data_IF_250921575565
#
_entry.id   IF_250921575565
#
_cell.length_a   1.000
_cell.length_b   1.000
_cell.length_c   1.000
_cell.angle_alpha   90.00
_cell.angle_beta   90.00
_cell.angle_gamma   90.00
#
_symmetry.space_group_name_H-M   'P 1'
#
loop_
_entity.id
_entity.type
_entity.pdbx_description
1 polymer ?
#
# COMPACT_ATOMS: atom_id res chain seq x y z
N UNK A 1 42.36 46.22 -6.79
CA UNK A 1 42.63 44.96 -5.53
C UNK A 1 41.97 44.68 -4.88
N UNK A 2 40.87 44.17 -4.90
CA UNK A 2 40.04 43.53 -3.94
C UNK A 2 40.47 42.70 -2.83
N UNK A 3 40.14 43.22 -1.80
CA UNK A 3 40.91 42.50 -0.42
C UNK A 3 40.51 41.09 0.05
N UNK A 4 41.23 39.87 -0.08
CA UNK A 4 40.74 38.40 0.24
C UNK A 4 39.52 38.22 0.82
N UNK A 5 39.41 38.83 1.91
CA UNK A 5 38.42 38.67 2.63
C UNK A 5 36.94 38.76 2.12
N UNK A 6 36.72 39.45 1.37
CA UNK A 6 35.54 40.33 0.65
C UNK A 6 34.89 38.73 -0.70
N UNK A 7 36.11 38.25 -1.32
CA UNK A 7 36.33 37.21 -2.47
C UNK A 7 35.25 35.70 -1.76
N UNK A 8 36.01 35.14 -0.17
CA UNK A 8 35.27 34.29 0.08
C UNK A 8 33.92 34.36 0.69
N UNK A 9 33.55 35.96 1.02
CA UNK A 9 32.26 36.16 1.20
C UNK A 9 31.42 36.15 0.47
N UNK A 10 31.61 36.44 -0.76
CA UNK A 10 30.63 36.46 -2.21
C UNK A 10 31.25 34.81 -2.51
N UNK A 11 32.07 34.40 -2.75
CA UNK A 11 31.74 32.44 -2.44
C UNK A 11 31.14 32.15 -2.25
N UNK A 12 30.99 32.15 -0.74
CA UNK A 12 30.00 31.51 0.33
C UNK A 12 28.13 31.82 0.18
N UNK A 13 27.99 33.31 -0.33
CA UNK A 13 26.75 33.48 -1.08
C UNK A 13 26.31 33.15 -2.02
N UNK A 14 27.53 32.70 -3.56
CA UNK A 14 27.18 32.08 -4.70
C UNK A 14 26.93 30.25 -4.74
N UNK A 15 27.40 29.91 -3.39
CA UNK A 15 27.05 28.55 -2.61
C UNK A 15 26.05 28.71 -1.92
N UNK A 16 25.30 29.22 -1.51
CA UNK A 16 23.42 29.27 -0.78
C UNK A 16 22.34 29.63 -1.91
N UNK A 17 22.92 29.74 -3.27
CA UNK A 17 21.89 30.38 -3.73
C UNK A 17 21.86 28.89 -4.96
N UNK A 18 22.64 28.24 -5.06
CA UNK A 18 22.51 26.94 -5.76
C UNK A 18 22.24 26.00 -4.90
N UNK A 19 21.87 25.73 -4.13
CA UNK A 19 20.82 24.86 -3.64
C UNK A 19 19.33 25.22 -2.77
N UNK A 20 19.27 25.50 -4.50
CA UNK A 20 17.43 25.30 -4.78
C UNK A 20 17.21 24.09 -4.12
N UNK A 21 16.67 23.50 -3.09
CA UNK A 21 16.25 22.44 -2.89
C UNK A 21 15.17 22.20 -3.52
N UNK A 22 14.69 21.41 -4.68
CA UNK A 22 13.74 21.49 -5.61
C UNK A 22 13.01 20.25 -4.73
N UNK A 23 12.27 20.48 -3.71
CA UNK A 23 11.29 19.78 -3.00
C UNK A 23 10.05 19.33 -4.36
N UNK A 24 10.51 18.58 -5.74
CA UNK A 24 9.76 17.97 -6.02
C UNK A 24 8.51 17.72 -4.63
N UNK A 25 7.20 18.09 -4.78
CA UNK A 25 6.83 17.10 -4.16
C UNK A 25 7.10 15.66 -4.33
N UNK A 26 7.10 15.18 -3.98
CA UNK A 26 7.30 13.53 -4.05
C UNK A 26 5.62 13.40 -3.80
N UNK A 27 4.85 13.74 -4.94
CA UNK A 27 3.52 13.27 -4.80
C UNK A 27 3.45 11.90 -4.09
N UNK A 28 3.09 11.59 -2.86
CA UNK A 28 3.18 10.27 -1.87
C UNK A 28 2.00 9.59 -3.59
N UNK A 29 2.56 8.64 -4.06
CA UNK A 29 1.90 7.72 -5.05
C UNK A 29 0.87 6.85 -4.97
N UNK A 30 0.11 7.67 -4.36
CA UNK A 30 -1.49 6.99 -4.11
C UNK A 30 -1.81 5.81 -5.20
N UNK A 31 -2.33 4.73 -4.83
CA UNK A 31 -2.92 4.34 -5.87
C UNK A 31 -4.10 4.35 -6.36
N UNK A 32 -4.37 5.35 -7.84
CA UNK A 32 -5.50 6.20 -8.71
C UNK A 32 -6.39 4.52 -9.22
N UNK A 33 -5.56 3.13 -9.15
CA UNK A 33 -6.75 2.19 -10.06
C UNK A 33 -6.32 0.88 -9.13
N UNK A 34 -7.35 0.00 -8.47
CA UNK A 34 -7.01 -1.01 -8.31
C UNK A 34 -7.71 -2.34 -9.54
N UNK A 35 -6.32 -2.59 -9.64
CA UNK A 35 -6.78 -4.21 -10.72
C UNK A 35 -6.68 -5.17 -10.10
N UNK A 36 -8.26 -5.78 -10.08
CA UNK A 36 -8.41 -7.19 -9.86
C UNK A 36 -8.57 -8.35 -11.20
N UNK A 37 -7.75 -9.11 -10.76
CA UNK A 37 -7.37 -10.25 -11.62
C UNK A 37 -8.57 -11.45 -10.83
N UNK A 38 -8.92 -12.52 -12.16
CA UNK A 38 -9.16 -13.56 -11.24
C UNK A 38 -9.72 -14.02 -12.88
N UNK A 39 -9.20 -15.70 -12.65
CA UNK A 39 -9.24 -16.28 -14.04
C UNK A 39 -9.01 -15.59 -15.12
N UNK A 40 -9.63 -15.21 -16.13
CA UNK A 40 -9.46 -14.50 -17.24
C UNK A 40 -10.52 -13.45 -17.46
N UNK A 41 -11.16 -12.58 -15.96
CA UNK A 41 -11.45 -11.62 -15.86
C UNK A 41 -10.38 -10.54 -15.49
N UNK A 42 -10.99 -9.84 -15.85
CA UNK A 42 -10.20 -7.85 -15.06
C UNK A 42 -10.65 -7.73 -14.50
N UNK A 43 -10.85 -6.45 -13.07
CA UNK A 43 -11.87 -5.70 -13.23
C UNK A 43 -11.01 -4.43 -12.59
N UNK A 44 -11.30 -3.25 -13.15
CA UNK A 44 -9.93 -1.85 -13.13
C UNK A 44 -11.36 -1.18 -12.54
N UNK A 45 -10.59 -1.12 -11.09
CA UNK A 45 -11.58 -0.14 -10.35
C UNK A 45 -10.79 0.93 -10.38
N UNK A 46 -11.29 2.41 -10.06
CA UNK A 46 -10.87 3.48 -9.10
C UNK A 46 -10.77 3.25 -7.75
N UNK A 47 -9.57 3.76 -7.06
CA UNK A 47 -9.18 3.26 -5.43
C UNK A 47 -10.59 4.99 -5.36
N UNK A 48 -10.74 5.33 -5.71
CA UNK A 48 -11.57 7.38 -5.12
C UNK A 48 -12.99 6.50 -5.07
N UNK A 49 -13.56 5.32 -5.87
CA UNK A 49 -14.77 4.90 -6.24
C UNK A 49 -14.66 3.89 -4.94
N UNK A 50 -13.80 2.74 -4.56
CA UNK A 50 -13.60 2.45 -3.21
C UNK A 50 -13.86 3.29 -2.20
N UNK A 51 -13.10 4.68 -1.88
CA UNK A 51 -12.96 5.69 -0.93
C UNK A 51 -14.69 5.82 -0.56
N UNK A 52 -15.12 6.28 -2.11
CA UNK A 52 -16.41 7.10 -2.02
C UNK A 52 -17.48 5.90 -1.41
N UNK A 53 -17.45 4.75 -1.24
CA UNK A 53 -18.43 3.99 -0.71
C UNK A 53 -18.13 3.92 0.52
N UNK A 54 -16.84 3.56 0.91
CA UNK A 54 -16.81 3.75 2.42
C UNK A 54 -17.01 4.78 3.27
N UNK A 55 -16.72 6.34 2.37
CA UNK A 55 -16.57 7.62 3.50
C UNK A 55 -18.73 7.76 3.30
N UNK A 56 -19.53 7.48 2.08
CA UNK A 56 -20.44 8.11 1.46
C UNK A 56 -21.66 7.16 1.71
N UNK A 57 -21.11 6.01 1.34
CA UNK A 57 -22.03 4.69 0.90
C UNK A 57 -22.37 5.30 -0.78
N UNK A 58 -21.58 5.24 -1.39
CA UNK A 58 -21.97 5.99 -2.91
C UNK A 58 -21.05 4.87 -3.62
N UNK A 59 -22.38 4.27 -4.69
CA UNK A 59 -21.53 2.95 -4.98
C UNK A 59 -21.33 3.82 -6.80
N UNK A 60 -20.10 3.56 -7.55
CA UNK A 60 -20.05 4.55 -8.97
C UNK A 60 -21.02 3.32 -9.78
N UNK A 61 -20.99 3.62 -10.85
CA UNK A 61 -21.93 2.69 -12.00
C UNK A 61 -21.00 1.52 -12.19
N UNK A 62 -19.38 1.70 -12.55
CA UNK A 62 -18.76 0.92 -12.88
C UNK A 62 -18.77 -0.25 -11.79
N UNK A 63 -18.05 0.33 -10.10
CA UNK A 63 -18.68 -0.47 -8.82
C UNK A 63 -19.74 -1.46 -8.96
N UNK A 64 -20.75 -1.06 -9.81
CA UNK A 64 -22.11 -1.28 -9.01
C UNK A 64 -22.31 -2.85 -10.60
N UNK A 65 -21.17 -2.24 -11.53
CA UNK A 65 -21.15 -3.36 -12.65
C UNK A 65 -20.30 -4.63 -12.34
N UNK A 66 -19.59 -4.43 -11.45
CA UNK A 66 -18.69 -5.54 -10.50
C UNK A 66 -19.49 -5.97 -9.84
N UNK A 67 -20.23 -5.52 -8.73
CA UNK A 67 -20.88 -6.03 -7.97
C UNK A 67 -21.97 -7.34 -8.16
N UNK A 68 -22.55 -6.56 -9.34
CA UNK A 68 -23.96 -7.46 -10.10
C UNK A 68 -23.43 -8.75 -10.39
N UNK A 69 -22.16 -8.68 -11.51
CA UNK A 69 -21.45 -9.55 -11.91
C UNK A 69 -21.13 -10.80 -10.60
N UNK A 70 -20.41 -10.24 -9.58
CA UNK A 70 -20.30 -11.47 -8.77
C UNK A 70 -20.96 -11.59 -7.88
N UNK A 71 -21.82 -11.11 -7.72
CA UNK A 71 -23.34 -11.43 -6.84
C UNK A 71 -23.18 -10.97 -5.21
N UNK A 72 -21.90 -9.59 -5.71
CA UNK A 72 -21.45 -9.35 -3.93
C UNK A 72 -22.20 -8.23 -3.41
N UNK A 73 -22.77 -7.31 -2.48
CA UNK A 73 -22.76 -6.69 -1.67
C UNK A 73 -22.53 -5.57 -1.26
N UNK A 74 -22.66 -4.17 -1.56
CA UNK A 74 -21.87 -3.32 -1.20
C UNK A 74 -21.63 -2.81 -0.19
N UNK A 75 -22.72 -3.16 0.81
CA UNK A 75 -21.98 -3.33 2.61
C UNK A 75 -20.99 -3.95 3.22
N UNK A 76 -20.90 -5.83 2.09
CA UNK A 76 -20.05 -6.32 2.02
C UNK A 76 -18.25 -5.86 1.94
N UNK A 77 -18.73 -5.56 0.68
CA UNK A 77 -17.31 -4.71 0.49
C UNK A 77 -16.91 -3.63 0.86
N UNK A 78 -17.95 -2.94 1.71
CA UNK A 78 -17.30 -1.51 2.61
C UNK A 78 -17.06 -2.27 4.04
N UNK A 79 -17.69 -3.16 4.62
CA UNK A 79 -16.99 -3.72 5.58
C UNK A 79 -15.62 -4.68 5.58
N UNK A 80 -15.21 -5.22 4.11
CA UNK A 80 -13.63 -5.49 4.16
C UNK A 80 -12.54 -4.58 4.38
N UNK A 81 -13.15 -3.29 3.20
CA UNK A 81 -12.55 -2.28 3.06
C UNK A 81 -12.30 -1.36 3.89
N UNK A 82 -13.37 -1.05 5.20
CA UNK A 82 -13.19 -0.45 6.69
C UNK A 82 -13.27 -1.37 7.43
N UNK A 83 -12.34 -2.36 7.01
CA UNK A 83 -12.06 -3.28 8.38
C UNK A 83 -10.55 -2.73 9.13
N UNK A 84 -10.55 -2.34 10.20
CA UNK A 84 -9.54 -1.78 11.28
C UNK A 84 -8.40 -2.97 11.58
N UNK A 85 -7.43 -2.86 11.66
CA UNK A 85 -6.69 -3.67 12.53
C UNK A 85 -5.58 -2.63 13.44
N UNK A 86 -6.00 -2.33 14.89
CA UNK A 86 -5.00 -1.61 15.62
C UNK A 86 -3.66 -2.54 15.62
N UNK A 87 -2.79 -1.15 15.43
CA UNK A 87 -1.49 -1.75 15.05
C UNK A 87 -0.31 -0.60 15.03
N UNK A 88 0.40 -0.40 16.03
CA UNK A 88 1.38 0.78 16.27
C UNK A 88 2.43 0.48 14.72
N UNK A 89 2.93 1.52 14.41
CA UNK A 89 3.84 1.49 13.03
C UNK A 89 5.33 1.01 13.03
N UNK A 90 5.72 1.40 14.86
CA UNK A 90 7.19 1.14 14.65
C UNK A 90 7.15 -0.31 15.13
N UNK A 91 5.62 -0.89 16.11
CA UNK A 91 5.55 -1.92 16.02
C UNK A 91 5.62 -3.13 15.00
N UNK A 92 4.86 -2.87 13.77
CA UNK A 92 4.17 -2.98 12.60
C UNK A 92 5.45 -3.24 11.75
N UNK A 93 6.63 -2.17 11.97
CA UNK A 93 7.84 -1.99 10.70
C UNK A 93 8.88 -2.50 11.10
N UNK A 94 9.17 -3.23 12.68
CA UNK A 94 9.81 -4.21 13.32
C UNK A 94 9.50 -5.95 12.86
N UNK A 95 8.23 -5.95 13.11
CA UNK A 95 7.71 -7.11 12.58
C UNK A 95 7.67 -7.80 11.35
N UNK A 96 7.36 -6.79 9.97
CA UNK A 96 7.66 -6.84 8.91
C UNK A 96 8.58 -6.89 8.11
N UNK A 97 10.36 -6.26 8.74
CA UNK A 97 11.55 -6.44 9.04
C UNK A 97 12.16 -7.62 9.56
N UNK A 98 11.23 -8.53 10.68
CA UNK A 98 11.72 -9.87 10.85
C UNK A 98 11.97 -10.90 9.72
N UNK A 99 12.81 -12.07 9.82
CA UNK A 99 12.59 -13.04 9.17
C UNK A 99 11.09 -13.59 8.95
N UNK A 100 10.23 -13.86 10.51
CA UNK A 100 8.70 -14.31 9.85
C UNK A 100 7.88 -12.87 9.15
N UNK A 101 8.17 -12.08 9.45
CA UNK A 101 7.84 -10.53 8.68
C UNK A 101 7.79 -10.20 6.85
N UNK A 102 9.33 -11.41 6.95
CA UNK A 102 9.77 -10.92 5.19
C UNK A 102 9.16 -12.20 4.64
N UNK A 103 8.79 -13.40 5.14
CA UNK A 103 8.43 -14.63 4.68
C UNK A 103 6.66 -14.16 4.54
N UNK A 104 5.64 -13.52 5.57
CA UNK A 104 4.50 -12.64 5.42
C UNK A 104 4.17 -11.84 3.78
N UNK A 105 5.15 -11.18 3.86
CA UNK A 105 5.72 -10.09 2.77
C UNK A 105 5.46 -10.70 1.74
N UNK A 106 6.13 -12.19 1.39
CA UNK A 106 6.68 -12.83 0.89
C UNK A 106 4.77 -13.31 -0.28
N UNK A 107 4.39 -13.94 1.15
CA UNK A 107 3.62 -15.01 1.03
C UNK A 107 2.01 -13.75 0.44
N UNK A 108 2.01 -12.79 0.83
CA UNK A 108 1.10 -11.39 0.24
C UNK A 108 1.26 -10.74 -0.71
N UNK A 109 2.39 -10.67 -1.07
CA UNK A 109 2.96 -10.14 -2.22
C UNK A 109 2.94 -10.69 -3.30
N UNK A 110 2.32 -12.34 -3.03
CA UNK A 110 2.06 -12.73 -4.31
C UNK A 110 0.48 -12.33 -5.05
N UNK A 111 -0.31 -11.62 -4.00
CA UNK A 111 -1.35 -11.04 -4.11
C UNK A 111 -1.62 -10.26 -4.58
N UNK A 112 -1.03 -9.09 -3.84
CA UNK A 112 -1.48 -7.51 -3.94
C UNK A 112 0.26 -6.94 -4.54
N UNK A 113 0.47 -6.81 -5.50
CA UNK A 113 1.25 -6.70 -6.62
C UNK A 113 1.62 -5.01 -7.53
N UNK A 114 2.62 -4.96 -7.47
CA UNK A 114 2.90 -3.79 -8.61
C UNK A 114 2.51 -4.11 -9.67
N UNK A 115 2.23 -3.49 -11.02
CA UNK A 115 2.17 -3.49 -12.05
C UNK A 115 3.01 -4.96 -12.94
N UNK A 116 4.20 -4.55 -12.47
CA UNK A 116 5.68 -5.39 -13.00
C UNK A 116 5.44 -7.11 -12.20
N UNK A 117 5.25 -6.59 -11.15
CA UNK A 117 5.27 -7.54 -10.09
C UNK A 117 6.45 -7.51 -9.58
N UNK A 118 7.43 -6.45 -9.80
CA UNK A 118 8.97 -6.13 -9.10
C UNK A 118 8.30 -5.28 -8.09
N UNK A 119 9.52 -5.32 -6.87
CA UNK A 119 9.53 -4.50 -5.85
C UNK A 119 8.01 -4.71 -5.28
N UNK A 120 7.17 -5.70 -5.02
CA UNK A 120 6.09 -6.09 -4.83
C UNK A 120 6.24 -6.11 -3.07
N UNK A 121 6.99 -6.65 -2.58
CA UNK A 121 7.19 -6.72 -1.27
C UNK A 121 7.19 -5.47 -0.23
N UNK A 122 8.41 -4.65 -0.95
CA UNK A 122 8.65 -3.68 -0.88
C UNK A 122 7.70 -2.57 -0.78
N UNK A 123 6.81 -3.02 -1.79
CA UNK A 123 5.92 -1.65 -2.03
C UNK A 123 4.96 -2.10 -0.85
N UNK A 124 4.31 -3.51 -0.48
CA UNK A 124 3.67 -3.95 0.45
C UNK A 124 3.88 -3.18 1.75
N UNK A 125 5.13 -3.24 2.16
CA UNK A 125 5.47 -3.11 3.37
C UNK A 125 5.60 -1.77 3.27
N UNK A 126 5.75 -1.09 2.67
CA UNK A 126 5.84 0.57 2.48
C UNK A 126 4.16 1.11 2.71
N UNK A 127 3.59 0.33 2.17
CA UNK A 127 2.21 0.59 2.36
C UNK A 127 1.70 0.07 3.73
N UNK A 128 1.79 -0.93 3.90
CA UNK A 128 1.51 -1.34 5.46
C UNK A 128 1.84 -0.29 6.30
N UNK A 129 2.98 -0.11 5.99
CA UNK A 129 3.76 0.88 7.14
C UNK A 129 3.18 2.32 7.23
N UNK A 130 2.55 3.03 6.03
CA UNK A 130 2.55 4.26 5.74
C UNK A 130 0.87 4.33 6.45
N UNK A 131 0.12 3.48 6.45
CA UNK A 131 -1.13 2.97 6.54
C UNK A 131 -1.34 3.20 8.44
N UNK A 132 -0.42 3.09 8.73
CA UNK A 132 -0.05 2.58 10.23
C UNK A 132 0.30 4.17 10.95
N UNK A 133 0.07 5.17 10.17
CA UNK A 133 1.21 6.19 10.70
C UNK A 133 0.21 7.21 11.26
N UNK A 134 -1.19 7.48 10.93
CA UNK A 134 -2.31 8.37 11.17
C UNK A 134 -2.95 8.09 12.47
N UNK A 135 -3.58 6.64 12.75
CA UNK A 135 -4.11 6.38 13.60
C UNK A 135 -4.13 5.23 14.75
N UNK A 136 -2.80 4.76 13.83
CA UNK A 136 -2.18 3.10 14.86
C UNK A 136 -3.25 2.04 14.57
N UNK A 137 -4.14 2.44 13.46
CA UNK A 137 -4.55 1.21 12.53
C UNK A 137 -3.85 1.33 11.50
N UNK A 138 -4.28 0.36 10.61
CA UNK A 138 -4.35 -0.32 9.14
C UNK A 138 -5.69 -1.06 8.94
N UNK A 139 -6.75 -0.40 7.40
CA UNK A 139 -7.64 -1.10 6.84
C UNK A 139 -6.75 -1.43 5.25
N UNK A 140 -8.09 -2.24 4.89
CA UNK A 140 -7.23 -2.58 3.05
C UNK A 140 -7.28 -0.68 2.53
N UNK A 141 -8.49 -0.15 2.57
CA UNK A 141 -8.51 0.88 2.18
C UNK A 141 -7.35 2.07 2.04
N UNK A 142 -6.95 2.06 3.34
CA UNK A 142 -5.71 2.76 3.63
C UNK A 142 -4.21 1.96 2.65
N UNK A 143 -4.51 0.53 2.86
CA UNK A 143 -2.94 -0.26 1.74
C UNK A 143 -3.18 0.30 0.57
N UNK A 144 -4.49 0.35 0.32
CA UNK A 144 -4.48 0.15 -1.36
C UNK A 144 -4.02 1.82 -1.89
N UNK A 145 -4.82 2.70 -1.03
CA UNK A 145 -4.44 4.18 -1.10
C UNK A 145 -2.65 4.27 -1.30
N UNK A 146 -2.11 4.11 -0.25
CA UNK A 146 -0.50 4.18 0.55
C UNK A 146 -0.03 3.54 -0.59
N UNK A 147 -0.50 2.37 -1.54
CA UNK A 147 0.55 1.65 -2.61
C UNK A 147 1.30 2.31 -2.94
N UNK A 148 2.59 2.21 -3.25
CA UNK A 148 4.13 3.64 -4.06
C UNK A 148 3.54 2.92 -5.94
N UNK A 149 2.52 2.91 -6.06
CA UNK A 149 2.69 2.65 -7.35
C UNK A 149 0.78 2.87 -7.98
N UNK A 150 0.73 4.36 -9.59
CA UNK A 150 -0.63 4.58 -9.59
C UNK A 150 -1.70 3.27 -9.86
N UNK A 151 -0.96 1.77 -10.15
CA UNK A 151 -2.21 0.90 -10.02
C UNK A 151 -1.32 -0.31 -8.84
N UNK A 152 -2.21 -0.53 -8.12
CA UNK A 152 -2.09 -1.71 -7.26
C UNK A 152 -3.08 -3.07 -8.02
N UNK A 153 -2.27 -3.99 -8.17
CA UNK A 153 -2.45 -5.43 -8.77
C UNK A 153 -3.14 -6.08 -7.43
N UNK A 154 -4.36 -7.07 -7.78
CA UNK A 154 -4.65 -7.92 -6.66
C UNK A 154 -5.26 -9.18 -7.74
N UNK A 155 -4.34 -10.18 -7.13
CA UNK A 155 -4.82 -11.74 -7.74
C UNK A 155 -5.25 -12.32 -7.38
N UNK A 156 -7.06 -12.61 -7.50
CA UNK A 156 -7.94 -13.30 -6.71
C UNK A 156 -7.63 -14.70 -6.61
N UNK A 157 -6.85 -15.38 -7.65
CA UNK A 157 -6.79 -16.84 -7.93
C UNK A 157 -5.68 -17.42 -6.75
N UNK A 158 -4.87 -16.34 -6.32
CA UNK A 158 -3.68 -16.90 -5.24
C UNK A 158 -4.07 -16.45 -3.48
N UNK A 159 -5.46 -15.50 -3.85
CA UNK A 159 -5.87 -15.53 -2.31
C UNK A 159 -6.18 -16.56 -1.89
N UNK A 160 -6.72 -17.75 -2.19
CA UNK A 160 -7.31 -18.98 -2.04
C UNK A 160 -5.86 -20.30 -1.64
N UNK A 161 -4.92 -19.75 -2.94
CA UNK A 161 -3.50 -20.71 -2.43
C UNK A 161 -2.84 -19.81 -1.62
N UNK A 162 -2.59 -19.06 -0.82
CA UNK A 162 -1.89 -17.99 0.19
C UNK A 162 -2.43 -18.39 1.64
N UNK A 163 -4.11 -18.47 1.33
CA UNK A 163 -4.80 -18.60 2.26
C UNK A 163 -4.41 -20.03 2.92
N UNK A 164 -4.29 -21.00 2.46
CA UNK A 164 -4.08 -22.45 2.55
C UNK A 164 -2.94 -22.38 2.97
N UNK A 165 -1.47 -21.51 2.44
CA UNK A 165 0.26 -22.10 3.22
C UNK A 165 0.35 -21.39 4.21
N UNK A 166 -0.82 -19.88 4.80
CA UNK A 166 -0.96 -19.28 5.79
C UNK A 166 -1.05 -20.57 6.87
N UNK A 167 -2.54 -20.55 6.78
CA UNK A 167 -2.55 -21.48 8.07
C UNK A 167 -1.74 -22.86 8.25
N UNK A 168 -1.26 -23.53 7.39
CA UNK A 168 -0.08 -24.06 7.79
C UNK A 168 1.01 -23.64 8.64
N UNK A 169 1.32 -22.25 8.12
CA UNK A 169 2.43 -21.96 8.51
C UNK A 169 2.31 -21.23 10.24
N UNK A 170 0.79 -20.94 10.69
CA UNK A 170 -0.36 -20.74 11.77
C UNK A 170 0.25 -21.56 12.53
N UNK A 171 -0.25 -22.83 12.01
CA UNK A 171 -0.47 -24.14 12.88
C UNK A 171 0.78 -24.46 13.43
N UNK A 172 2.07 -24.35 12.48
CA UNK A 172 3.07 -24.53 12.94
C UNK A 172 4.02 -23.27 13.94
N UNK A 173 3.84 -22.61 13.96
CA UNK A 173 3.59 -21.30 14.97
C UNK A 173 3.36 -21.44 16.51
N UNK A 174 1.89 -22.21 16.32
CA UNK A 174 1.07 -22.66 17.33
C UNK A 174 1.66 -23.99 18.33
N UNK A 175 1.68 -24.94 17.00
CA UNK A 175 2.70 -26.42 18.12
C UNK A 175 4.39 -26.09 18.41
N UNK A 176 4.72 -24.71 18.12
CA UNK A 176 6.26 -25.02 18.45
C UNK A 176 5.77 -24.00 19.61
N UNK A 177 4.66 -24.00 20.65
CA UNK A 177 4.57 -22.87 21.85
C UNK A 177 6.16 -22.85 22.54
N UNK A 178 6.47 -21.39 22.09
CA UNK A 178 7.42 -20.75 23.09
C UNK A 178 6.49 -19.75 23.60
#
# INVERSE_FOLDING_TARGET
>A
MLKLPYLTLIITFLFSLAVGVIHTPINALAAEMLVLKSGWIQATIPVEDLENLVKYNQVSPKLAYYLDKTNSKPDDLRTILSQEIAVNAVTLSKILNSPIGERLLDLLSEIIMTPSGRASRESLRGALVTSALDDHSISLLEILINYPTAEVHLDGDRLTKVYNRFSQILELVLELKL
#
